data_IF_301288580932
#
_entry.id   IF_301288580932
#
_cell.length_a   1.000
_cell.length_b   1.000
_cell.length_c   1.000
_cell.angle_alpha   90.00
_cell.angle_beta   90.00
_cell.angle_gamma   90.00
#
_symmetry.space_group_name_H-M   'P 1'
#
loop_
_entity.id
_entity.type
_entity.pdbx_description
1 polymer ?
#
# COMPACT_ATOMS: atom_id res chain seq x y z
N UNK A 1 13.02 -2.77 42.22
CA UNK A 1 13.20 -3.05 40.69
C UNK A 1 12.54 -3.44 39.38
N UNK A 2 11.46 -4.29 40.33
CA UNK A 2 10.63 -5.08 39.40
C UNK A 2 9.06 -4.72 39.14
N UNK A 3 8.55 -3.53 39.37
CA UNK A 3 7.45 -2.67 39.18
C UNK A 3 8.09 -2.39 37.82
N UNK A 4 8.47 -1.60 37.17
CA UNK A 4 8.68 -0.99 35.74
C UNK A 4 8.76 -2.29 34.58
N UNK A 5 9.15 -3.85 34.75
CA UNK A 5 9.16 -4.71 33.33
C UNK A 5 7.35 -5.31 33.90
N UNK A 6 6.73 -5.37 34.07
CA UNK A 6 5.61 -5.33 34.10
C UNK A 6 4.48 -4.87 33.55
N UNK A 7 4.45 -3.00 33.41
CA UNK A 7 4.04 -2.41 32.86
C UNK A 7 3.98 -2.56 31.47
N UNK A 8 5.08 -2.92 30.96
CA UNK A 8 5.54 -3.00 29.25
C UNK A 8 4.96 -3.93 29.21
N UNK A 9 4.74 -5.10 29.62
CA UNK A 9 4.50 -6.67 29.08
C UNK A 9 3.04 -6.60 29.19
N UNK A 10 1.87 -5.91 30.27
CA UNK A 10 0.59 -5.85 30.16
C UNK A 10 0.61 -4.39 28.73
N UNK A 11 0.69 -3.47 28.74
CA UNK A 11 0.85 -3.29 27.81
C UNK A 11 0.53 -3.13 26.36
N UNK A 12 1.66 -5.05 26.28
CA UNK A 12 1.53 -5.14 24.97
C UNK A 12 0.61 -6.39 24.48
N UNK A 13 0.40 -7.05 26.06
CA UNK A 13 -0.96 -8.11 25.71
C UNK A 13 -2.00 -7.23 25.44
N UNK A 14 -2.75 -6.01 25.98
CA UNK A 14 -3.92 -5.36 25.92
C UNK A 14 -3.43 -4.47 24.76
N UNK A 15 -2.53 -4.43 23.94
CA UNK A 15 -2.01 -4.09 21.97
C UNK A 15 -2.54 -5.25 21.54
N UNK A 16 -2.40 -6.41 21.61
CA UNK A 16 -3.05 -7.45 20.97
C UNK A 16 -4.25 -7.90 21.01
N UNK A 17 -4.68 -8.04 22.19
CA UNK A 17 -6.11 -8.10 22.84
C UNK A 17 -6.97 -7.53 22.30
N UNK A 18 -6.96 -5.89 21.84
CA UNK A 18 -7.59 -4.96 20.93
C UNK A 18 -7.25 -5.30 19.34
N UNK A 19 -6.24 -5.71 19.18
CA UNK A 19 -6.09 -5.83 17.94
C UNK A 19 -7.16 -7.09 17.22
N UNK A 20 -7.10 -7.87 18.21
CA UNK A 20 -7.68 -9.35 17.93
C UNK A 20 -9.64 -8.78 18.00
N UNK A 21 -10.06 -7.84 18.42
CA UNK A 21 -10.87 -7.45 18.47
C UNK A 21 -11.65 -5.92 17.30
N UNK A 22 -10.79 -5.55 16.44
CA UNK A 22 -11.29 -4.46 15.76
C UNK A 22 -11.64 -5.10 14.39
N UNK A 23 -12.70 -4.40 13.86
CA UNK A 23 -12.84 -4.86 12.49
C UNK A 23 -11.64 -4.48 11.45
N UNK A 24 -12.51 -4.85 10.40
CA UNK A 24 -11.15 -4.78 9.37
C UNK A 24 -11.03 -3.46 8.47
N UNK A 25 -12.24 -2.98 8.92
CA UNK A 25 -12.05 -1.11 8.70
C UNK A 25 -11.27 -0.59 9.26
N UNK A 26 -11.34 -0.38 10.67
CA UNK A 26 -10.68 -0.33 11.81
C UNK A 26 -9.46 -0.35 11.75
N UNK A 27 -9.05 -1.57 11.68
CA UNK A 27 -7.08 -1.92 11.16
C UNK A 27 -6.82 -0.99 9.63
N UNK A 28 -7.85 -1.13 8.73
CA UNK A 28 -7.14 -0.31 7.67
C UNK A 28 -7.13 1.37 7.73
N UNK A 29 -8.10 2.18 8.96
CA UNK A 29 -8.11 3.33 9.29
C UNK A 29 -6.76 3.65 10.00
N UNK A 30 -6.55 2.80 11.44
CA UNK A 30 -5.11 2.97 12.12
C UNK A 30 -3.87 2.81 11.03
N UNK A 31 -4.27 1.86 9.98
CA UNK A 31 -2.79 1.69 8.77
C UNK A 31 -2.55 3.24 8.19
N UNK A 32 -3.88 3.49 7.75
CA UNK A 32 -3.76 4.81 6.89
C UNK A 32 -3.28 5.93 8.02
N UNK A 33 -3.69 6.02 8.67
CA UNK A 33 -3.79 7.13 9.89
C UNK A 33 -1.93 7.14 10.63
N UNK A 34 -1.54 5.84 10.74
CA UNK A 34 -0.13 6.11 11.27
C UNK A 34 1.09 5.87 9.76
N UNK A 35 0.90 5.23 8.63
CA UNK A 35 1.96 5.27 8.06
C UNK A 35 2.17 6.91 7.70
N UNK A 36 3.39 6.56 6.70
CA UNK A 36 4.40 8.04 6.44
C UNK A 36 4.83 7.46 5.31
N UNK A 37 4.97 6.52 4.92
CA UNK A 37 6.08 6.14 3.92
C UNK A 37 5.13 4.89 2.68
N UNK A 38 5.26 4.88 1.79
CA UNK A 38 4.68 3.89 0.92
C UNK A 38 5.63 3.34 -0.43
N UNK A 39 6.24 2.65 -0.40
CA UNK A 39 6.70 1.75 -1.82
C UNK A 39 5.27 1.52 -2.69
N UNK A 40 5.47 2.32 -3.77
CA UNK A 40 4.14 2.07 -4.59
C UNK A 40 4.98 0.73 -5.89
N UNK A 41 4.50 -0.03 -5.73
CA UNK A 41 5.54 -1.00 -7.26
C UNK A 41 4.49 -1.01 -8.55
N UNK A 42 4.93 -0.60 -9.24
CA UNK A 42 4.37 -1.03 -10.88
C UNK A 42 3.84 0.33 -11.31
N UNK A 43 4.19 0.99 -10.39
CA UNK A 43 3.92 2.41 -11.46
C UNK A 43 4.67 2.73 -12.90
N UNK A 44 3.41 3.09 -13.34
CA UNK A 44 4.05 3.08 -15.22
C UNK A 44 3.77 4.91 -15.55
N UNK A 45 4.90 4.95 -16.07
CA UNK A 45 5.06 6.62 -16.79
C UNK A 45 4.07 6.18 -17.69
N UNK A 46 3.49 7.39 -18.21
CA UNK A 46 2.99 7.58 -19.71
C UNK A 46 3.47 8.37 -20.30
N UNK A 47 3.82 7.51 -21.27
CA UNK A 47 5.33 7.88 -22.44
C UNK A 47 4.00 8.68 -23.32
N UNK A 48 4.65 9.44 -23.62
CA UNK A 48 4.01 10.36 -25.26
C UNK A 48 4.13 9.97 -26.53
N UNK A 49 3.31 8.69 -26.35
CA UNK A 49 2.56 7.97 -27.59
C UNK A 49 1.20 8.84 -28.45
N UNK A 50 1.66 9.33 -29.43
CA UNK A 50 0.82 9.33 -30.07
C UNK A 50 -0.73 8.81 -30.20
N UNK A 51 -1.14 8.66 -29.39
CA UNK A 51 -2.35 7.70 -29.23
C UNK A 51 -3.23 8.47 -29.15
N UNK A 52 -4.76 8.56 -29.71
CA UNK A 52 -5.95 9.38 -29.21
C UNK A 52 -6.54 8.82 -28.30
N UNK A 53 -5.96 7.23 -27.42
CA UNK A 53 -6.88 6.72 -26.58
C UNK A 53 -5.30 7.27 -25.07
N UNK A 54 -6.19 8.11 -24.59
CA UNK A 54 -5.85 8.19 -23.17
C UNK A 54 -5.96 6.66 -22.18
N UNK A 55 -5.35 5.70 -22.01
CA UNK A 55 -5.42 5.15 -20.67
C UNK A 55 -4.99 5.84 -19.87
N UNK A 56 -5.53 6.26 -18.86
CA UNK A 56 -5.51 6.56 -17.65
C UNK A 56 -4.65 5.31 -17.18
N UNK A 57 -4.06 5.73 -16.46
CA UNK A 57 -2.71 4.31 -15.60
C UNK A 57 -3.07 4.93 -14.39
N UNK A 58 -3.83 3.98 -13.24
CA UNK A 58 -4.23 3.81 -11.80
C UNK A 58 -3.17 4.16 -11.07
N UNK A 59 -1.65 3.97 -11.08
CA UNK A 59 -0.71 4.01 -10.43
C UNK A 59 -0.63 5.68 -9.85
N UNK A 60 -0.44 6.49 -11.01
CA UNK A 60 0.07 7.75 -11.42
C UNK A 60 -0.64 8.65 -10.52
N UNK A 61 -2.02 8.20 -11.01
CA UNK A 61 -3.42 9.14 -10.09
C UNK A 61 -3.34 8.45 -8.56
N UNK A 62 -3.17 7.61 -8.13
CA UNK A 62 -2.99 7.22 -6.62
C UNK A 62 -1.48 7.62 -6.21
N UNK A 63 -0.93 7.73 -6.82
CA UNK A 63 0.25 8.10 -6.25
C UNK A 63 0.34 9.45 -6.33
N UNK A 64 -0.35 10.33 -7.25
CA UNK A 64 -0.61 11.55 -7.00
C UNK A 64 -1.38 12.50 -5.59
N UNK A 65 -2.44 11.45 -6.04
CA UNK A 65 -3.37 11.68 -4.51
C UNK A 65 -3.03 11.21 -3.14
N UNK A 66 -2.09 10.43 -3.19
CA UNK A 66 -1.61 9.97 -1.84
C UNK A 66 -0.41 11.12 -1.50
N UNK A 67 0.35 11.22 -2.05
CA UNK A 67 1.13 12.38 -2.22
C UNK A 67 0.34 13.88 -1.11
N UNK A 68 -0.67 14.16 -2.10
CA UNK A 68 -1.96 15.73 -1.93
C UNK A 68 -2.44 15.25 0.32
N UNK A 69 -2.10 14.14 0.37
CA UNK A 69 -2.56 13.64 1.38
C UNK A 69 -1.50 13.29 2.25
N UNK A 70 0.19 13.72 2.26
CA UNK A 70 0.91 13.82 2.97
C UNK A 70 1.94 12.86 2.85
N UNK A 71 1.57 11.88 1.78
CA UNK A 71 2.57 10.44 2.17
C UNK A 71 3.64 10.85 1.41
N UNK A 72 4.73 9.93 1.90
CA UNK A 72 6.09 10.32 0.89
C UNK A 72 5.86 8.84 0.24
N UNK A 73 5.21 9.11 -0.87
CA UNK A 73 5.30 8.32 -2.07
C UNK A 73 6.89 7.76 -2.68
N UNK A 74 7.08 6.43 -3.01
CA UNK A 74 8.42 5.93 -3.67
C UNK A 74 7.86 5.02 -4.71
N UNK A 75 7.80 5.44 -6.04
CA UNK A 75 7.26 5.08 -6.75
C UNK A 75 8.71 3.96 -7.73
N UNK A 76 8.36 2.32 -7.69
CA UNK A 76 8.80 1.22 -8.15
C UNK A 76 8.77 0.51 -9.55
N UNK A 77 9.86 0.57 -10.20
CA UNK A 77 9.49 -0.03 -11.40
C UNK A 77 10.75 -0.61 -12.07
N UNK A 78 10.95 -1.60 -12.39
CA UNK A 78 12.62 -2.12 -12.70
C UNK A 78 12.55 -1.43 -14.19
N UNK A 79 11.86 -1.31 -15.33
CA UNK A 79 11.35 -0.77 -16.21
C UNK A 79 12.01 0.43 -16.62
N UNK A 80 11.66 1.71 -15.74
CA UNK A 80 11.62 2.80 -15.72
C UNK A 80 12.87 3.73 -14.27
N UNK A 81 13.73 3.09 -13.94
CA UNK A 81 14.70 3.22 -13.20
C UNK A 81 15.45 4.78 -13.42
N UNK A 82 15.35 5.66 -12.67
CA UNK A 82 15.75 7.33 -13.06
C UNK A 82 14.84 8.05 -13.61
N UNK A 83 13.63 7.47 -14.10
CA UNK A 83 12.83 8.61 -14.70
C UNK A 83 11.76 9.16 -13.26
N UNK A 84 11.18 10.23 -13.37
CA UNK A 84 10.51 11.10 -12.71
C UNK A 84 8.83 10.76 -12.95
N UNK A 85 8.33 10.60 -11.82
CA UNK A 85 7.04 10.73 -11.81
C UNK A 85 6.50 11.57 -10.61
N UNK A 86 5.42 12.51 -10.42
CA UNK A 86 5.34 13.74 -9.42
C UNK A 86 6.15 13.92 -8.54
N UNK A 87 7.48 14.44 -8.98
CA UNK A 87 8.57 14.95 -8.88
C UNK A 87 9.55 14.01 -7.92
N UNK A 88 9.43 12.28 -8.00
CA UNK A 88 10.01 11.10 -7.27
C UNK A 88 10.73 10.55 -8.07
N UNK A 89 12.00 10.23 -8.02
CA UNK A 89 12.94 9.44 -8.92
C UNK A 89 12.31 7.84 -8.55
N UNK A 90 11.96 7.35 -9.96
CA UNK A 90 11.96 5.85 -9.85
C UNK A 90 12.65 4.67 -9.13
N UNK A 91 13.06 3.78 -8.60
CA UNK A 91 13.57 2.66 -8.05
C UNK A 91 13.79 1.76 -8.85
N UNK A 92 14.26 1.01 -9.04
CA UNK A 92 14.44 -0.58 -9.81
C UNK A 92 13.48 -1.68 -8.63
N UNK A 93 14.15 -1.73 -7.82
CA UNK A 93 13.53 -2.40 -6.89
C UNK A 93 12.86 -2.32 -5.12
N UNK A 94 12.45 -3.01 -4.62
CA UNK A 94 12.22 -2.55 -3.13
C UNK A 94 13.39 -2.28 -1.98
N UNK A 95 14.68 -3.15 -2.58
CA UNK A 95 15.94 -3.01 -1.77
C UNK A 95 16.68 -1.91 -2.09
N UNK A 96 16.37 -1.06 -3.23
CA UNK A 96 17.18 -0.47 -3.17
C UNK A 96 16.77 1.37 -2.42
N UNK A 97 15.33 1.20 -2.25
CA UNK A 97 15.27 2.01 -1.10
C UNK A 97 15.58 2.14 -0.11
N UNK A 98 15.70 3.23 0.80
CA UNK A 98 17.14 4.02 1.56
C UNK A 98 16.43 4.08 2.86
N UNK A 99 15.02 4.43 3.21
CA UNK A 99 14.32 4.43 3.87
C UNK A 99 13.33 3.57 4.66
N UNK A 100 12.77 3.27 5.89
CA UNK A 100 11.80 2.33 6.57
C UNK A 100 10.54 2.86 5.74
N UNK A 101 10.01 1.76 5.20
CA UNK A 101 8.34 1.78 4.47
C UNK A 101 7.25 0.82 5.51
N UNK A 102 6.55 1.64 5.45
CA UNK A 102 5.46 1.51 5.88
C UNK A 102 4.37 0.54 5.20
N UNK A 103 4.23 0.86 4.13
CA UNK A 103 3.44 0.16 3.46
C UNK A 103 3.69 -0.17 2.14
N UNK A 104 3.95 -1.21 1.57
CA UNK A 104 3.77 -1.72 0.18
C UNK A 104 2.81 -1.88 -0.63
N UNK A 105 2.36 -1.16 -1.40
CA UNK A 105 1.08 -0.71 -2.57
C UNK A 105 1.30 -1.49 -3.71
N UNK A 106 1.00 -2.26 -4.49
CA UNK A 106 1.31 -3.08 -5.23
C UNK A 106 0.19 -3.11 -6.05
N UNK A 107 0.62 -3.08 -7.74
CA UNK A 107 -0.40 -2.42 -9.14
C UNK A 107 0.34 -3.47 -9.75
N UNK A 108 0.93 -4.69 -9.76
CA UNK A 108 1.48 -5.52 -10.30
C UNK A 108 0.13 -6.86 -10.70
N UNK A 109 0.25 -7.85 -11.43
CA UNK A 109 -0.96 -8.80 -11.75
C UNK A 109 -0.26 -9.68 -10.37
N UNK A 110 -1.52 -10.29 -10.11
CA UNK A 110 -1.61 -11.73 -8.88
C UNK A 110 -0.38 -12.47 -8.53
N UNK A 111 0.06 -12.80 -9.89
CA UNK A 111 0.75 -13.84 -10.18
C UNK A 111 2.20 -13.11 -9.46
N UNK A 112 2.59 -12.19 -9.49
CA UNK A 112 3.50 -11.10 -9.02
C UNK A 112 3.81 -11.04 -7.57
N UNK A 113 2.96 -11.13 -6.90
CA UNK A 113 2.48 -10.47 -5.78
C UNK A 113 3.28 -11.98 -4.72
N UNK A 114 3.38 -12.61 -4.60
CA UNK A 114 4.37 -13.51 -3.75
C UNK A 114 5.95 -12.87 -3.50
N UNK A 115 6.36 -12.90 -5.08
CA UNK A 115 7.86 -12.73 -5.40
C UNK A 115 8.09 -11.10 -4.47
N UNK A 116 6.94 -10.13 -4.64
CA UNK A 116 7.01 -9.07 -3.94
C UNK A 116 6.80 -9.11 -2.21
N UNK A 117 6.14 -9.69 -1.98
CA UNK A 117 5.57 -10.11 -0.62
C UNK A 117 7.02 -10.47 0.04
N UNK A 118 8.11 -11.38 -0.43
CA UNK A 118 9.01 -11.84 -0.03
C UNK A 118 9.93 -10.47 0.20
N UNK A 119 10.58 -9.57 -1.31
CA UNK A 119 10.62 -8.34 -1.01
C UNK A 119 10.62 -7.52 0.46
N UNK A 120 8.89 -7.68 0.29
CA UNK A 120 8.14 -6.55 1.29
C UNK A 120 8.77 -6.82 2.73
N UNK A 121 8.91 -8.37 3.18
CA UNK A 121 8.91 -8.91 4.33
C UNK A 121 10.86 -8.57 4.23
N UNK A 122 11.65 -8.38 3.73
CA UNK A 122 12.76 -8.10 3.76
C UNK A 122 13.51 -6.55 4.13
N UNK A 123 12.62 -6.11 3.57
CA UNK A 123 12.85 -4.39 3.88
C UNK A 123 12.27 -4.46 5.07
N UNK A 124 11.50 -4.63 5.66
CA UNK A 124 10.56 -4.97 6.79
C UNK A 124 9.20 -4.12 7.28
N UNK A 125 8.68 -4.38 5.86
CA UNK A 125 7.42 -3.64 5.41
C UNK A 125 6.26 -4.27 6.85
N UNK A 126 5.63 -3.20 7.26
CA UNK A 126 4.49 -3.52 7.88
C UNK A 126 2.90 -3.47 7.75
N UNK A 127 3.14 -3.36 6.14
CA UNK A 127 2.16 -3.60 5.27
C UNK A 127 1.97 -3.75 3.90
N UNK A 128 1.26 -4.99 3.60
CA UNK A 128 1.33 -5.03 1.92
C UNK A 128 0.30 -5.21 1.39
N UNK A 129 0.18 -4.52 0.55
CA UNK A 129 -1.27 -4.05 -0.41
C UNK A 129 -1.04 -4.43 -1.53
N UNK A 130 -2.47 -5.49 -1.76
CA UNK A 130 -2.90 -5.30 -3.05
C UNK A 130 -4.11 -4.85 -3.41
N UNK A 131 -3.99 -4.19 -4.80
CA UNK A 131 -4.95 -3.09 -5.05
C UNK A 131 -6.24 -3.51 -5.97
N UNK A 132 -7.05 -3.16 -6.34
CA UNK A 132 -8.26 -3.41 -6.45
C UNK A 132 -7.91 -4.14 -7.62
N UNK A 133 -8.74 -6.01 -7.41
CA UNK A 133 -8.82 -6.99 -8.55
C UNK A 133 -7.09 -7.85 -8.52
N UNK A 134 -6.38 -7.24 -7.40
CA UNK A 134 -5.11 -8.31 -7.39
C UNK A 134 -5.41 -9.24 -5.55
N UNK A 135 -5.00 -10.04 -5.79
CA UNK A 135 -5.25 -11.01 -4.87
C UNK A 135 -4.13 -11.93 -4.61
N UNK A 136 -3.55 -12.91 -3.68
CA UNK A 136 -3.06 -13.80 -3.99
C UNK A 136 -3.03 -14.75 -1.99
N UNK A 137 -3.39 -15.71 -1.90
CA UNK A 137 -3.22 -16.82 -0.92
C UNK A 137 -1.92 -16.83 -0.71
N UNK A 138 -0.70 -17.05 -1.49
CA UNK A 138 0.37 -17.43 -1.54
C UNK A 138 1.17 -16.07 -0.63
N UNK A 139 0.97 -15.09 -1.38
CA UNK A 139 1.66 -14.06 -1.07
C UNK A 139 1.32 -12.90 0.74
N UNK A 140 0.11 -13.78 0.94
CA UNK A 140 -0.60 -13.42 2.22
C UNK A 140 -0.22 -14.02 3.42
N UNK A 141 -0.07 -15.66 2.60
CA UNK A 141 0.90 -16.68 4.14
C UNK A 141 2.15 -16.36 4.32
N UNK A 142 3.17 -15.75 3.20
CA UNK A 142 4.36 -15.19 3.08
C UNK A 142 4.08 -13.93 4.00
N UNK A 143 3.15 -13.10 3.92
CA UNK A 143 3.70 -11.31 5.06
C UNK A 143 3.19 -11.89 6.31
N UNK A 144 2.07 -13.14 6.25
CA UNK A 144 1.29 -13.00 7.47
C UNK A 144 2.48 -13.84 8.82
N UNK A 145 2.85 -14.50 7.66
CA UNK A 145 4.20 -15.61 8.76
C UNK A 145 5.13 -14.53 9.58
N UNK A 146 5.21 -13.50 8.72
CA UNK A 146 6.34 -12.59 9.33
C UNK A 146 5.46 -11.11 10.19
N UNK A 147 4.27 -11.42 10.46
CA UNK A 147 3.34 -10.31 11.46
C UNK A 147 2.96 -8.94 10.55
N UNK A 148 3.20 -9.22 9.36
CA UNK A 148 2.36 -7.86 8.02
C UNK A 148 1.54 -8.19 7.96
N UNK A 149 0.56 -6.59 8.04
CA UNK A 149 -0.51 -6.88 7.86
C UNK A 149 -1.30 -6.83 6.51
N UNK A 150 -1.91 -7.97 5.77
CA UNK A 150 -2.10 -8.08 4.56
C UNK A 150 -3.28 -7.03 4.36
N UNK A 151 -3.43 -6.38 3.13
CA UNK A 151 -4.59 -6.41 2.33
C UNK A 151 -4.90 -6.34 1.51
N UNK A 152 -5.98 -6.97 0.50
CA UNK A 152 -6.25 -7.26 -0.61
C UNK A 152 -7.35 -6.74 -1.58
N UNK A 153 -7.64 -6.78 -2.62
CA UNK A 153 -8.32 -6.36 -3.85
C UNK A 153 -9.24 -4.94 -3.06
N UNK A 154 -8.60 -3.97 -2.70
CA UNK A 154 -8.69 -2.96 -2.35
C UNK A 154 -7.79 -1.75 -3.04
N UNK A 155 -8.68 -0.48 -3.71
CA UNK A 155 -7.46 0.88 -4.13
C UNK A 155 -7.69 1.27 -2.31
N UNK A 156 -6.23 1.74 -2.83
CA UNK A 156 -5.86 2.69 -1.26
C UNK A 156 -6.12 3.90 -1.53
N UNK A 157 -6.45 4.53 -2.22
CA UNK A 157 -6.91 5.99 -1.77
C UNK A 157 -8.59 5.82 -2.49
N UNK A 158 -9.17 4.74 -2.41
CA UNK A 158 -10.77 4.71 -2.74
C UNK A 158 -11.17 4.34 -0.74
N UNK A 159 -10.32 3.37 -0.27
CA UNK A 159 -10.33 3.10 0.99
C UNK A 159 -9.80 4.08 1.89
N UNK A 160 -9.46 5.22 1.88
CA UNK A 160 -8.46 6.11 2.15
C UNK A 160 -10.17 7.36 1.81
N UNK A 161 -10.20 7.41 1.12
CA UNK A 161 -11.84 8.77 0.59
C UNK A 161 -13.16 8.14 2.07
N UNK A 162 -13.18 6.86 1.63
CA UNK A 162 -14.00 5.92 2.22
C UNK A 162 -14.11 6.41 4.17
N UNK A 163 -12.77 6.31 4.37
CA UNK A 163 -13.10 6.27 5.35
C UNK A 163 -12.99 7.66 6.44
N UNK A 164 -11.86 8.41 5.96
CA UNK A 164 -11.71 9.77 6.08
C UNK A 164 -12.61 10.85 5.32
N UNK A 165 -12.96 11.18 4.37
CA UNK A 165 -13.79 11.87 3.61
C UNK A 165 -15.11 11.88 3.84
N UNK A 166 -15.42 10.66 4.23
CA UNK A 166 -16.94 9.59 3.91
C UNK A 166 -17.58 9.83 2.75
N UNK A 167 -16.59 9.98 1.38
CA UNK A 167 -17.15 9.81 0.06
C UNK A 167 -17.30 8.83 -0.22
N UNK A 168 -18.26 8.38 -0.83
CA UNK A 168 -18.73 6.71 -1.29
C UNK A 168 -17.84 6.92 -2.50
N UNK A 169 -16.93 5.80 -2.72
CA UNK A 169 -16.72 5.29 -3.84
C UNK A 169 -18.14 5.48 -5.17
N UNK A 170 -17.77 6.93 -5.92
CA UNK A 170 -18.84 6.96 -6.89
C UNK A 170 -18.68 6.31 -8.15
N UNK A 171 -19.10 4.95 -8.37
CA UNK A 171 -19.05 4.48 -9.60
C UNK A 171 -19.96 5.22 -10.23
N UNK A 172 -19.87 6.63 -11.48
CA UNK A 172 -20.55 7.00 -12.41
C UNK A 172 -21.07 5.19 -12.64
N UNK A 173 -22.70 5.27 -12.18
CA UNK A 173 -23.69 4.32 -12.66
C UNK A 173 -23.81 5.18 -14.38
N UNK A 174 -23.72 3.86 -15.18
CA UNK A 174 -24.14 3.71 -16.31
C UNK A 174 -25.11 3.86 -16.80
N UNK A 175 -25.61 5.03 -17.08
CA UNK A 175 -27.23 5.69 -17.53
C UNK A 175 -27.50 4.73 -18.98
N UNK A 176 -28.43 3.35 -18.64
CA UNK A 176 -28.91 2.72 -19.30
C UNK A 176 -29.38 3.64 -20.08
N UNK A 177 -28.90 3.93 -21.78
CA UNK A 177 -30.26 4.13 -22.56
C UNK A 177 -30.86 3.07 -23.07
#
# INVERSE_FOLDING_TARGET
MLKKVSQHFWKKENQIGRINKMSSDELIKQTLESAKTIAMVGVSLVKKEISTNIRRRPSTIVMKYLQEFGYKVIPVNPFSVGEKVHGETIVGKLNDIKIPIDIVDVFRPSKEAPMIAEESVKIGAKVFWLQYGIQSDEAKKIVESKKIFYVSNKCIKQEYQRLFLKVSPVFPALKSS
#
